data_IF_588770919549
#
_entry.id   IF_588770919549
#
_cell.length_a   1.000
_cell.length_b   1.000
_cell.length_c   1.000
_cell.angle_alpha   90.00
_cell.angle_beta   90.00
_cell.angle_gamma   90.00
#
_symmetry.space_group_name_H-M   'P 1'
#
loop_
_entity.id
_entity.type
_entity.pdbx_description
1 polymer ?
#
# COMPACT_ATOMS: atom_id res chain seq x y z
N UNK A 1 0.02 13.24 -7.44
CA UNK A 1 0.55 12.20 -6.46
C UNK A 1 -0.08 11.32 -7.06
N UNK A 2 0.10 10.17 -7.39
CA UNK A 2 -0.21 9.05 -7.81
C UNK A 2 -1.08 8.24 -6.85
N UNK A 3 -1.53 7.40 -6.80
CA UNK A 3 -2.80 6.59 -5.69
C UNK A 3 -3.24 5.64 -6.50
N UNK A 4 -3.42 4.07 -5.53
CA UNK A 4 -4.16 2.91 -6.46
C UNK A 4 -4.84 2.58 -5.58
N UNK A 5 -5.75 2.14 -5.24
CA UNK A 5 -7.41 1.73 -4.66
C UNK A 5 -6.79 -0.01 -4.70
N UNK A 6 -6.59 -0.50 -3.21
CA UNK A 6 -6.52 -1.86 -2.81
C UNK A 6 -7.54 -2.55 -2.32
N UNK A 7 -7.74 -3.38 -3.08
CA UNK A 7 -8.86 -4.04 -1.99
C UNK A 7 -8.37 -6.12 -1.91
N UNK A 8 -7.53 -6.10 -3.16
CA UNK A 8 -6.85 -7.77 -3.21
C UNK A 8 -5.12 -7.63 -3.25
N UNK A 9 -4.42 -8.70 -2.99
CA UNK A 9 -3.34 -8.94 -3.03
C UNK A 9 -2.94 -8.42 -4.37
N UNK A 10 -3.76 -8.75 -4.94
CA UNK A 10 -3.41 -8.48 -6.72
C UNK A 10 -3.20 -7.15 -7.22
N UNK A 11 -4.17 -6.23 -6.48
CA UNK A 11 -4.09 -5.12 -6.86
C UNK A 11 -3.23 -4.30 -5.74
N UNK A 12 -2.55 -4.49 -5.39
CA UNK A 12 -1.35 -4.13 -4.47
C UNK A 12 0.02 -4.38 -4.93
N UNK A 13 -0.24 -5.92 -5.65
CA UNK A 13 1.15 -6.02 -6.62
C UNK A 13 1.06 -5.16 -7.66
N UNK A 14 -0.03 -4.84 -8.38
CA UNK A 14 -0.56 -4.08 -9.34
C UNK A 14 0.20 -2.72 -9.33
N UNK A 15 -0.36 -2.26 -8.28
CA UNK A 15 -0.21 -0.98 -7.90
C UNK A 15 1.12 -0.41 -7.46
N UNK A 16 2.27 -1.57 -6.99
CA UNK A 16 3.45 -1.35 -6.72
C UNK A 16 4.66 -1.32 -8.25
N UNK A 17 3.95 -2.07 -8.77
CA UNK A 17 4.30 -2.02 -10.37
C UNK A 17 4.53 -0.94 -11.02
N UNK A 18 3.25 -0.17 -10.47
CA UNK A 18 2.60 1.19 -11.47
C UNK A 18 3.51 2.51 -10.53
N UNK A 19 2.99 2.37 -9.10
CA UNK A 19 4.00 3.56 -8.40
C UNK A 19 5.17 3.39 -7.90
N UNK A 20 5.95 2.08 -7.87
CA UNK A 20 7.32 2.16 -7.50
C UNK A 20 7.31 1.83 -5.91
N UNK A 21 8.33 1.71 -5.35
CA UNK A 21 8.66 1.72 -4.26
C UNK A 21 9.73 2.23 -3.82
N UNK A 22 9.57 2.58 -2.64
CA UNK A 22 9.39 3.04 -1.34
C UNK A 22 7.59 3.30 -1.65
N UNK A 23 6.44 2.45 -0.65
CA UNK A 23 5.04 3.23 -0.64
C UNK A 23 3.93 2.93 0.83
N UNK A 24 3.25 3.75 0.73
CA UNK A 24 2.57 3.27 2.41
C UNK A 24 1.58 3.62 1.51
N UNK A 25 1.11 1.87 2.28
CA UNK A 25 -0.61 1.39 2.52
C UNK A 25 -1.25 1.77 3.48
N UNK A 26 -2.41 2.35 3.12
CA UNK A 26 -3.09 3.08 4.15
C UNK A 26 -4.72 2.37 4.14
N UNK A 27 -5.55 2.12 5.31
CA UNK A 27 -6.70 1.77 5.85
C UNK A 27 -7.33 2.85 4.93
N UNK A 28 -8.68 2.65 4.56
CA UNK A 28 -9.79 3.73 3.99
C UNK A 28 -10.36 4.57 4.38
N UNK A 29 -10.36 4.01 5.87
CA UNK A 29 -11.16 4.37 6.77
C UNK A 29 -10.85 4.40 8.35
N UNK A 30 -10.95 4.81 9.42
CA UNK A 30 -10.55 4.69 10.35
C UNK A 30 -9.35 5.10 10.74
N UNK A 31 -8.60 5.52 10.03
CA UNK A 31 -6.81 5.93 10.39
C UNK A 31 -6.66 7.04 11.10
N UNK A 32 -6.25 7.32 11.87
CA UNK A 32 -5.61 8.35 12.95
C UNK A 32 -4.54 8.45 13.23
N UNK A 33 -4.01 9.30 13.90
CA UNK A 33 -2.02 9.66 14.45
C UNK A 33 -1.50 8.71 13.93
N UNK A 34 -1.29 8.11 12.30
CA UNK A 34 -0.47 7.10 11.91
C UNK A 34 -1.06 5.64 11.83
N UNK A 35 -2.36 5.68 12.65
CA UNK A 35 -2.90 4.09 12.84
C UNK A 35 -3.41 4.04 11.15
N UNK A 36 -3.66 2.63 10.90
CA UNK A 36 -4.04 2.24 9.43
C UNK A 36 -3.22 2.24 8.59
N UNK A 37 -1.73 2.45 8.61
CA UNK A 37 -0.88 2.42 7.63
C UNK A 37 0.16 1.41 8.10
N UNK A 38 0.94 1.19 6.96
CA UNK A 38 2.32 0.00 6.60
C UNK A 38 2.73 0.79 5.49
N UNK A 39 4.20 0.80 5.95
CA UNK A 39 4.91 0.81 4.98
C UNK A 39 5.75 -0.23 4.14
N UNK A 40 5.42 -0.20 3.11
CA UNK A 40 6.28 -1.33 2.27
C UNK A 40 7.34 -0.67 1.45
N UNK A 41 8.64 -1.64 1.81
CA UNK A 41 9.67 -1.12 1.05
C UNK A 41 10.17 -1.61 0.31
N UNK A 42 9.73 -3.45 0.45
CA UNK A 42 10.48 -4.23 -0.93
C UNK A 42 8.56 -5.07 -1.23
N UNK A 43 8.95 -5.50 -2.22
CA UNK A 43 8.11 -6.36 -2.72
C UNK A 43 7.42 -7.69 -2.32
N UNK A 44 8.36 -7.98 -1.35
CA UNK A 44 8.09 -9.03 -0.36
C UNK A 44 7.13 -8.86 0.89
N UNK A 45 6.90 -7.22 1.38
CA UNK A 45 6.51 -7.23 2.34
C UNK A 45 4.89 -7.15 2.26
N UNK A 46 4.69 -6.88 0.70
CA UNK A 46 2.88 -7.06 0.23
C UNK A 46 2.30 -8.15 0.49
N UNK A 47 2.82 -9.07 0.77
CA UNK A 47 2.44 -10.81 0.95
C UNK A 47 2.35 -10.83 2.36
N UNK A 48 3.08 -10.06 3.47
CA UNK A 48 3.18 -10.62 4.56
C UNK A 48 2.13 -9.85 5.41
#
# INVERSE_FOLDING_TARGET
>A
MAFAAVTTLDDLTNAIATLGLPALLKTRREGYDGKGQVWIRDAADAAA
#
